data_IF_572934061685
#
_entry.id   IF_572934061685
#
_cell.length_a   1.000
_cell.length_b   1.000
_cell.length_c   1.000
_cell.angle_alpha   90.00
_cell.angle_beta   90.00
_cell.angle_gamma   90.00
#
_symmetry.space_group_name_H-M   'P 1'
#
loop_
_entity.id
_entity.type
_entity.pdbx_description
1 polymer ?
#
# COMPACT_ATOMS: atom_id res chain seq x y z
N UNK A 1 0.26 25.21 15.92
CA UNK A 1 0.48 25.86 15.16
C UNK A 1 1.32 25.85 14.17
N UNK A 2 2.77 25.37 13.91
CA UNK A 2 3.57 24.53 12.97
C UNK A 2 2.88 23.60 12.16
N UNK A 3 2.41 22.57 12.70
CA UNK A 3 1.68 21.25 11.64
C UNK A 3 0.53 22.11 10.80
N UNK A 4 -0.13 23.07 10.92
CA UNK A 4 -0.64 23.69 10.22
C UNK A 4 -0.35 24.22 9.40
N UNK A 5 0.89 25.10 9.39
CA UNK A 5 1.84 26.12 8.44
C UNK A 5 2.40 24.60 7.30
N UNK A 6 2.66 24.43 8.06
CA UNK A 6 3.79 22.59 6.90
C UNK A 6 2.13 22.27 5.90
N UNK A 7 0.95 21.83 6.42
CA UNK A 7 -0.17 21.58 5.55
C UNK A 7 -0.44 22.95 5.02
N UNK A 8 -0.52 23.98 4.91
CA UNK A 8 -0.37 25.05 4.02
C UNK A 8 0.37 25.15 3.00
N UNK A 9 1.67 24.91 3.42
CA UNK A 9 2.85 24.85 2.44
C UNK A 9 3.01 23.83 1.71
N UNK A 10 2.72 22.52 1.72
CA UNK A 10 2.49 21.00 1.21
C UNK A 10 1.15 21.29 0.23
N UNK A 11 0.43 22.17 0.74
CA UNK A 11 -1.12 22.60 -0.36
C UNK A 11 0.02 23.85 -1.22
N UNK A 12 0.44 24.73 -0.64
CA UNK A 12 0.69 25.48 -1.66
C UNK A 12 2.04 25.41 -2.96
N UNK A 13 2.44 24.05 -2.72
CA UNK A 13 3.18 23.87 -3.77
C UNK A 13 2.80 22.95 -4.65
N UNK A 14 1.51 22.92 -4.85
CA UNK A 14 0.64 22.17 -6.37
C UNK A 14 0.16 22.95 -7.12
N UNK A 15 0.72 24.32 -7.72
CA UNK A 15 0.03 25.04 -8.36
C UNK A 15 1.78 25.88 -9.38
N UNK A 16 1.97 24.70 -10.27
CA UNK A 16 2.38 25.53 -11.62
C UNK A 16 1.84 24.23 -12.75
N UNK A 17 1.40 24.89 -13.96
CA UNK A 17 0.86 23.98 -14.90
C UNK A 17 2.03 23.64 -16.02
N UNK A 18 2.18 22.70 -16.58
CA UNK A 18 2.99 22.53 -17.73
C UNK A 18 2.06 21.67 -18.81
N UNK A 19 2.76 22.05 -19.91
CA UNK A 19 1.61 22.52 -21.19
C UNK A 19 1.21 20.96 -21.78
N UNK A 20 -0.03 21.69 -22.63
CA UNK A 20 -0.67 20.82 -23.09
C UNK A 20 -0.45 19.59 -24.32
N UNK A 21 -0.20 18.47 -23.93
CA UNK A 21 -0.15 17.04 -25.08
C UNK A 21 -0.90 16.73 -25.32
N UNK A 22 -1.31 16.48 -26.66
CA UNK A 22 -2.36 15.87 -27.77
C UNK A 22 -3.33 14.36 -26.70
N UNK A 23 -4.28 14.69 -26.91
CA UNK A 23 -5.58 14.01 -26.35
C UNK A 23 -5.61 12.32 -26.82
N UNK A 24 -5.06 11.07 -26.30
CA UNK A 24 -5.38 10.14 -26.30
C UNK A 24 -6.89 9.80 -26.07
N UNK A 25 -7.72 9.05 -27.08
CA UNK A 25 -9.01 8.64 -26.40
C UNK A 25 -9.26 7.87 -25.62
N UNK A 26 -10.53 8.10 -24.67
CA UNK A 26 -10.77 7.51 -22.95
C UNK A 26 -10.82 5.83 -23.90
N UNK A 27 -9.95 4.98 -22.98
CA UNK A 27 -9.93 3.84 -22.75
C UNK A 27 -11.56 3.51 -21.61
N UNK A 28 -12.47 2.92 -22.23
CA UNK A 28 -13.24 2.56 -21.67
C UNK A 28 -12.65 2.03 -20.43
N UNK A 29 -13.33 1.99 -19.12
CA UNK A 29 -13.17 0.57 -18.09
C UNK A 29 -13.52 -0.77 -18.16
N UNK A 30 -12.75 -1.52 -18.80
CA UNK A 30 -13.70 -3.01 -18.76
C UNK A 30 -13.42 -3.80 -17.32
N UNK A 31 -14.69 -2.79 -16.84
CA UNK A 31 -15.27 -3.53 -15.32
C UNK A 31 -15.42 -5.33 -15.83
N UNK A 32 -14.25 -5.93 -14.87
CA UNK A 32 -14.53 -7.33 -15.06
C UNK A 32 -15.49 -7.92 -14.47
N UNK A 33 -16.12 -7.22 -14.11
CA UNK A 33 -17.81 -7.51 -13.39
C UNK A 33 -18.69 -8.31 -14.21
N UNK A 34 -18.71 -9.85 -14.02
CA UNK A 34 -19.91 -10.45 -14.93
C UNK A 34 -21.05 -10.62 -14.06
N UNK A 35 -21.91 -10.50 -15.17
CA UNK A 35 -23.45 -11.04 -15.07
C UNK A 35 -24.03 -12.19 -14.74
N UNK A 36 -24.24 -12.42 -14.07
CA UNK A 36 -25.00 -13.75 -13.64
C UNK A 36 -25.42 -14.49 -15.41
N UNK A 37 -26.35 -13.75 -15.89
CA UNK A 37 -26.44 -14.73 -17.32
C UNK A 37 -25.31 -14.69 -18.27
N UNK A 38 -24.42 -14.09 -18.19
CA UNK A 38 -22.75 -14.41 -18.94
C UNK A 38 -22.05 -15.20 -18.50
N UNK A 39 -22.25 -15.39 -17.02
CA UNK A 39 -21.93 -16.99 -16.31
C UNK A 39 -22.57 -17.78 -16.98
N UNK A 40 -23.51 -18.06 -17.33
CA UNK A 40 -24.48 -19.40 -17.59
C UNK A 40 -24.10 -19.35 -19.12
N UNK A 41 -24.37 -18.35 -19.76
CA UNK A 41 -24.08 -18.49 -21.01
C UNK A 41 -22.39 -18.82 -21.62
N UNK A 42 -21.66 -18.56 -20.82
CA UNK A 42 -20.25 -19.03 -21.14
C UNK A 42 -19.51 -20.20 -20.40
N UNK A 43 -20.70 -21.08 -19.50
CA UNK A 43 -20.51 -22.39 -18.86
C UNK A 43 -20.61 -23.27 -20.24
N UNK A 44 -22.53 -22.63 -21.23
CA UNK A 44 -22.00 -23.48 -22.15
C UNK A 44 -21.65 -23.33 -22.90
N UNK A 45 -20.59 -23.07 -23.17
CA UNK A 45 -19.50 -22.85 -24.20
C UNK A 45 -18.17 -23.21 -23.83
N UNK A 46 -18.33 -23.88 -22.50
CA UNK A 46 -16.86 -24.38 -21.84
C UNK A 46 -15.72 -23.78 -21.73
N UNK A 47 -15.79 -22.17 -21.97
CA UNK A 47 -14.58 -21.54 -21.91
C UNK A 47 -14.25 -21.08 -20.12
N UNK A 48 -12.91 -21.75 -19.88
CA UNK A 48 -12.48 -20.94 -18.40
C UNK A 48 -12.60 -19.90 -17.86
N UNK A 49 -13.19 -19.62 -16.80
CA UNK A 49 -13.29 -17.98 -16.40
C UNK A 49 -12.65 -18.09 -15.01
N UNK A 50 -12.05 -16.87 -14.70
CA UNK A 50 -11.31 -17.29 -13.01
C UNK A 50 -12.33 -16.37 -12.57
N UNK A 51 -12.97 -16.61 -11.11
CA UNK A 51 -13.99 -16.24 -10.27
C UNK A 51 -13.00 -16.20 -8.65
N UNK A 52 -13.13 -14.51 -8.75
CA UNK A 52 -12.96 -13.65 -7.34
C UNK A 52 -14.04 -13.23 -6.65
N UNK A 53 -14.07 -14.42 -5.87
CA UNK A 53 -14.86 -14.72 -4.62
C UNK A 53 -14.22 -14.14 -3.32
N UNK A 54 -14.94 -12.89 -2.43
CA UNK A 54 -14.39 -11.92 -1.58
C UNK A 54 -14.67 -13.17 -0.51
N UNK A 55 -14.00 -13.41 0.56
CA UNK A 55 -14.09 -14.45 1.55
C UNK A 55 -15.38 -13.64 2.66
N UNK A 56 -15.07 -12.39 2.83
CA UNK A 56 -16.42 -11.74 3.20
C UNK A 56 -17.98 -11.91 2.92
N UNK A 57 -17.93 -12.27 1.72
CA UNK A 57 -19.31 -12.48 0.99
C UNK A 57 -19.52 -13.49 1.26
N UNK A 58 -19.20 -14.73 1.91
CA UNK A 58 -19.56 -16.05 2.00
C UNK A 58 -20.24 -16.66 3.38
N UNK A 59 -19.67 -15.25 4.83
CA UNK A 59 -20.48 -15.26 5.77
C UNK A 59 -21.97 -14.72 6.10
N UNK A 60 -22.50 -14.26 4.64
CA UNK A 60 -23.90 -13.89 4.89
C UNK A 60 -24.77 -14.84 4.31
N UNK A 61 -24.57 -16.12 4.12
CA UNK A 61 -25.67 -16.64 3.76
C UNK A 61 -25.18 -18.45 3.84
N UNK A 62 -24.24 -19.08 4.86
CA UNK A 62 -24.15 -19.93 5.40
C UNK A 62 -23.79 -20.04 6.48
N UNK A 63 -24.09 -20.41 7.82
CA UNK A 63 -23.82 -20.77 9.17
C UNK A 63 -23.07 -21.80 9.26
N UNK A 64 -22.35 -22.36 8.22
CA UNK A 64 -21.33 -23.06 8.03
C UNK A 64 -20.00 -22.66 7.80
N UNK A 65 -18.90 -22.70 7.85
CA UNK A 65 -17.16 -22.59 7.20
C UNK A 65 -17.47 -22.66 5.85
N UNK A 66 -17.31 -21.95 4.72
CA UNK A 66 -17.57 -22.34 3.57
C UNK A 66 -16.31 -23.47 3.06
N UNK A 67 -16.74 -24.70 2.84
CA UNK A 67 -15.88 -25.40 2.79
C UNK A 67 -15.21 -25.31 1.51
N UNK A 68 -13.80 -24.99 1.40
CA UNK A 68 -12.93 -24.90 0.60
C UNK A 68 -12.40 -25.73 -0.44
N UNK A 69 -12.72 -25.84 -1.56
CA UNK A 69 -12.75 -26.73 -2.67
C UNK A 69 -11.00 -27.15 -2.55
N UNK A 70 -10.82 -28.29 -3.22
CA UNK A 70 -9.60 -28.77 -2.37
C UNK A 70 -8.43 -28.43 -3.07
N UNK A 71 -9.00 -28.12 -4.71
CA UNK A 71 -8.03 -27.03 -5.23
C UNK A 71 -7.65 -25.74 -4.92
N UNK A 72 -8.56 -25.20 -4.15
CA UNK A 72 -8.39 -23.75 -3.75
C UNK A 72 -7.41 -24.21 -2.67
N UNK A 73 -7.61 -25.06 -1.87
CA UNK A 73 -6.68 -25.39 -0.61
C UNK A 73 -5.40 -26.05 -0.82
N UNK A 74 -5.31 -26.47 -1.91
CA UNK A 74 -3.78 -26.31 -2.38
C UNK A 74 -3.30 -25.68 -2.47
N UNK A 75 -3.93 -24.58 -3.40
CA UNK A 75 -3.50 -23.34 -4.23
C UNK A 75 -3.03 -22.45 -3.14
N UNK A 76 -3.82 -22.07 -2.25
CA UNK A 76 -3.62 -21.32 -0.77
C UNK A 76 -2.55 -22.00 0.22
N UNK A 77 -2.33 -23.63 -0.03
CA UNK A 77 -0.95 -23.81 0.79
C UNK A 77 0.23 -23.65 -0.07
N UNK A 78 -0.09 -23.88 -1.18
CA UNK A 78 1.24 -23.29 -2.44
C UNK A 78 1.72 -22.08 -2.48
N UNK A 79 0.77 -21.06 -2.22
CA UNK A 79 1.06 -19.62 -1.90
C UNK A 79 0.77 -18.74 -0.39
N UNK A 80 1.02 -19.69 0.61
CA UNK A 80 1.35 -19.48 1.88
C UNK A 80 1.92 -18.43 2.17
N UNK A 81 3.10 -17.97 1.45
CA UNK A 81 4.12 -17.13 1.72
C UNK A 81 3.69 -15.85 1.44
N UNK A 82 2.71 -15.52 0.26
CA UNK A 82 1.93 -14.52 -0.27
C UNK A 82 1.22 -13.79 0.74
N UNK A 83 0.07 -14.59 1.27
CA UNK A 83 -0.64 -14.09 2.44
C UNK A 83 -0.87 -14.55 3.89
N UNK A 84 0.33 -13.97 3.93
CA UNK A 84 0.54 -13.92 5.99
C UNK A 84 0.16 -12.89 6.09
N UNK A 85 0.12 -13.07 7.46
CA UNK A 85 -0.70 -11.73 8.35
C UNK A 85 -0.04 -10.46 8.77
N UNK A 86 1.50 -10.99 8.91
CA UNK A 86 2.31 -9.40 8.75
C UNK A 86 3.31 -9.51 7.64
N UNK A 87 4.20 -8.48 7.13
CA UNK A 87 5.49 -8.64 6.42
C UNK A 87 6.21 -8.86 6.81
N UNK A 88 6.63 -10.12 5.81
CA UNK A 88 8.13 -10.67 6.12
C UNK A 88 9.19 -9.83 6.41
N UNK A 89 10.02 -10.33 7.53
CA UNK A 89 11.50 -9.40 7.89
C UNK A 89 12.09 -9.61 7.01
N UNK A 90 12.72 -8.02 6.83
CA UNK A 90 13.82 -7.88 5.51
C UNK A 90 13.20 -7.00 4.52
N UNK A 91 14.62 -6.88 3.71
CA UNK A 91 14.22 -5.97 2.83
C UNK A 91 13.82 -7.17 1.62
N UNK A 92 12.49 -6.71 0.19
CA UNK A 92 12.31 -7.89 -0.74
C UNK A 92 13.90 -7.73 -0.95
N UNK A 93 14.12 -8.99 -2.46
CA UNK A 93 15.33 -9.12 -2.91
C UNK A 93 15.94 -8.21 -3.83
N UNK A 94 17.10 -7.89 -3.94
CA UNK A 94 17.36 -6.94 -5.25
C UNK A 94 16.82 -7.08 -6.45
N UNK A 95 16.20 -5.88 -6.69
CA UNK A 95 15.52 -6.36 -8.15
C UNK A 95 16.16 -5.45 -9.07
N UNK A 96 16.47 -5.74 -10.49
CA UNK A 96 17.24 -4.56 -11.58
C UNK A 96 16.50 -3.13 -11.32
N UNK A 97 15.50 -2.90 -10.57
CA UNK A 97 14.68 -1.48 -10.53
C UNK A 97 15.29 -1.17 -8.84
N UNK A 98 15.44 0.19 -8.63
CA UNK A 98 15.42 0.56 -7.22
C UNK A 98 14.56 1.59 -6.77
N UNK A 99 13.97 2.21 -5.98
CA UNK A 99 13.41 3.40 -6.01
C UNK A 99 14.21 4.76 -5.89
N UNK A 100 14.73 5.36 -6.88
CA UNK A 100 14.83 6.76 -6.90
C UNK A 100 14.44 7.80 -6.70
N UNK A 101 14.89 8.65 -5.70
CA UNK A 101 14.31 9.85 -5.71
C UNK A 101 14.95 10.92 -6.14
N UNK A 102 14.62 11.73 -7.05
CA UNK A 102 14.64 12.98 -7.94
C UNK A 102 15.47 13.90 -7.25
N UNK A 103 16.21 14.38 -7.20
CA UNK A 103 16.11 16.21 -6.99
C UNK A 103 15.92 17.28 -7.58
N UNK A 104 15.21 18.17 -7.40
CA UNK A 104 15.24 19.36 -8.66
C UNK A 104 16.67 20.08 -8.60
N UNK A 105 17.28 20.51 -9.64
CA UNK A 105 18.34 21.36 -9.22
C UNK A 105 18.52 22.33 -8.64
N UNK A 106 18.88 22.40 -7.16
CA UNK A 106 19.37 23.69 -6.52
C UNK A 106 18.28 23.47 -5.72
N UNK A 107 17.69 22.57 -5.11
CA UNK A 107 16.38 22.02 -4.24
C UNK A 107 17.58 21.93 -2.48
N UNK A 108 16.94 22.83 -1.27
CA UNK A 108 17.80 22.54 0.10
C UNK A 108 17.01 21.05 0.11
N UNK A 109 18.08 20.65 0.91
CA UNK A 109 17.44 19.13 1.56
C UNK A 109 17.13 19.70 3.44
N UNK A 110 15.56 19.13 3.37
CA UNK A 110 15.17 19.82 4.92
C UNK A 110 15.66 19.20 6.39
N UNK A 111 16.42 19.93 7.29
CA UNK A 111 16.65 19.50 8.43
C UNK A 111 15.97 20.18 9.24
N UNK A 112 14.84 19.48 10.08
CA UNK A 112 14.05 20.08 10.81
C UNK A 112 14.06 19.57 12.33
N UNK A 113 14.18 20.05 13.55
CA UNK A 113 13.77 19.64 14.23
C UNK A 113 13.13 18.69 14.91
N UNK A 114 12.80 17.38 15.65
CA UNK A 114 11.65 16.77 15.94
C UNK A 114 10.80 17.36 17.13
N UNK A 115 9.37 17.46 16.70
CA UNK A 115 8.71 17.63 17.53
C UNK A 115 8.61 17.46 18.75
N UNK A 116 8.01 18.48 19.75
CA UNK A 116 8.31 17.98 20.86
C UNK A 116 6.69 16.99 21.31
N UNK A 117 6.70 15.77 21.98
CA UNK A 117 6.13 14.95 22.23
C UNK A 117 6.00 14.60 23.74
N UNK A 118 5.09 14.26 24.27
CA UNK A 118 4.64 14.32 25.59
C UNK A 118 5.08 12.20 25.88
N UNK A 119 5.42 11.93 27.58
CA UNK A 119 6.13 10.51 27.31
C UNK A 119 5.34 9.47 27.27
N UNK A 120 4.09 9.75 26.86
CA UNK A 120 3.52 8.49 26.31
C UNK A 120 3.74 8.54 24.97
N UNK A 121 3.27 9.73 23.87
CA UNK A 121 4.07 9.52 22.55
C UNK A 121 4.90 8.86 22.21
N UNK A 122 6.37 9.48 23.14
CA UNK A 122 7.81 9.32 22.82
C UNK A 122 7.76 7.69 22.86
N UNK A 123 7.04 6.97 23.71
CA UNK A 123 7.31 6.03 24.82
C UNK A 123 6.80 4.88 23.36
N UNK A 124 5.81 5.21 22.97
CA UNK A 124 4.98 4.31 21.44
C UNK A 124 5.79 4.98 20.37
N UNK A 125 6.10 6.01 19.81
CA UNK A 125 7.14 6.24 18.75
C UNK A 125 8.88 5.15 18.81
N UNK A 126 8.73 5.27 20.19
CA UNK A 126 10.21 4.48 20.27
C UNK A 126 9.59 3.00 19.92
N UNK A 127 8.59 2.81 20.96
CA UNK A 127 8.43 0.95 19.85
C UNK A 127 8.12 0.64 18.94
N UNK A 128 7.64 1.84 17.85
CA UNK A 128 7.15 1.57 16.46
C UNK A 128 8.49 1.61 16.00
N UNK A 129 9.50 2.56 15.81
CA UNK A 129 11.04 2.24 15.54
C UNK A 129 11.68 1.21 16.18
N UNK A 130 11.80 0.06 17.22
CA UNK A 130 12.28 -1.08 17.35
C UNK A 130 11.71 -1.67 16.45
N UNK A 131 10.73 -1.70 16.58
CA UNK A 131 9.57 -2.72 15.81
C UNK A 131 9.87 -2.74 14.35
N UNK A 132 10.05 -1.47 13.85
CA UNK A 132 10.89 -1.44 11.92
C UNK A 132 12.48 -1.64 11.83
N UNK A 133 12.93 -1.33 12.94
CA UNK A 133 14.37 -1.95 12.93
C UNK A 133 14.42 -3.44 13.29
N UNK A 134 13.80 -4.33 13.89
CA UNK A 134 13.57 -5.36 14.26
C UNK A 134 13.20 -6.18 12.89
N UNK A 135 11.98 -5.73 11.89
CA UNK A 135 11.78 -6.36 10.90
C UNK A 135 12.89 -6.05 9.65
N UNK A 136 13.84 -4.80 10.06
CA UNK A 136 15.02 -4.77 9.14
C UNK A 136 14.33 -3.23 8.03
N UNK A 137 13.08 -2.76 8.35
CA UNK A 137 12.98 -1.85 6.86
C UNK A 137 13.20 -0.81 7.51
N UNK A 138 13.92 -0.24 8.45
CA UNK A 138 14.98 1.20 8.68
C UNK A 138 16.06 0.85 9.38
N UNK A 139 17.45 1.78 9.27
CA UNK A 139 18.10 1.81 9.86
C UNK A 139 18.58 3.09 10.43
N UNK A 140 19.31 2.93 11.42
CA UNK A 140 20.27 4.33 11.82
C UNK A 140 21.44 4.70 10.52
N UNK A 141 20.85 6.30 10.63
CA UNK A 141 22.27 6.87 9.25
C UNK A 141 22.71 8.16 9.94
N UNK A 142 23.56 8.58 9.24
CA UNK A 142 23.75 9.89 9.70
C UNK A 142 23.72 11.01 8.19
N UNK A 143 22.14 10.89 7.81
CA UNK A 143 21.86 11.93 6.27
C UNK A 143 21.96 13.33 7.22
N UNK A 144 22.15 14.39 6.29
CA UNK A 144 21.87 15.70 6.29
C UNK A 144 20.47 15.70 6.25
N UNK A 145 19.79 15.21 5.64
CA UNK A 145 18.27 15.38 5.48
C UNK A 145 17.40 14.67 7.02
N UNK A 146 16.66 15.50 7.85
CA UNK A 146 15.73 15.10 8.52
C UNK A 146 14.57 15.84 8.30
N UNK A 147 13.95 14.83 8.65
CA UNK A 147 12.08 15.57 9.21
C UNK A 147 11.31 15.13 10.24
N UNK A 148 10.35 16.01 11.10
CA UNK A 148 10.06 15.29 12.11
C UNK A 148 8.93 14.48 11.56
N UNK A 149 8.86 13.44 12.87
CA UNK A 149 7.54 12.36 12.75
C UNK A 149 6.48 12.92 13.63
N UNK A 150 5.40 12.07 13.06
CA UNK A 150 4.21 12.63 14.18
C UNK A 150 2.95 11.70 14.00
N UNK A 151 2.95 11.38 15.28
CA UNK A 151 2.29 9.63 15.91
C UNK A 151 0.44 9.94 15.37
N UNK A 152 -0.22 9.07 14.69
CA UNK A 152 -1.49 8.97 14.29
C UNK A 152 -2.01 7.88 15.12
N UNK A 153 -3.21 8.16 15.65
CA UNK A 153 -4.03 7.16 16.27
C UNK A 153 -4.56 6.41 15.38
N UNK A 154 -4.77 4.97 15.13
CA UNK A 154 -5.22 3.96 14.21
C UNK A 154 -6.87 4.41 14.73
#
# INVERSE_FOLDING_TARGET
QEVYEDQIQLASQKTKPQPEEKQVKPHKPTNYLIKSKQVKSSLSVDKPFLLFIFKGSFNLFVNNAPEIPSEVSNLLQEFKDVFLDDCPKGLPPVRGIEHQIDFVPGATLPNRPAYRTNPVETKELQSQIDELMSKGHIRESMSPCAVPVLLVPK
#
